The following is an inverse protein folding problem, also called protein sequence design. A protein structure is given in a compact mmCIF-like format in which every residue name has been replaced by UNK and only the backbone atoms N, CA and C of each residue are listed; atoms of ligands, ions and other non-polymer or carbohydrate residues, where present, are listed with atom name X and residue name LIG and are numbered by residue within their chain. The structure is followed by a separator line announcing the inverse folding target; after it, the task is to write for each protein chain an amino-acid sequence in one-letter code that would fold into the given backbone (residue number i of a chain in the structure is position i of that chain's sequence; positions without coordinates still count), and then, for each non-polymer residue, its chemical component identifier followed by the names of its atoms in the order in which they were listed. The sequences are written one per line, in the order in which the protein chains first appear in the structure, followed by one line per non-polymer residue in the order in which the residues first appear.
data_IF_873560283440
#
_entry.id   IF_873560283440
#
_cell.length_a   1.000
_cell.length_b   1.000
_cell.length_c   1.000
_cell.angle_alpha   90.00
_cell.angle_beta   90.00
_cell.angle_gamma   90.00
#
_symmetry.space_group_name_H-M   'P 1'
#
loop_
_entity.id
_entity.type
_entity.pdbx_description
1 polymer ?
#
# COMPACT_ATOMS: atom_id res chain seq x y z
N UNK A 1 34.61 -37.17 0.70
CA UNK A 1 35.87 -36.82 0.07
C UNK A 1 35.92 -36.62 -1.45
N UNK A 2 35.69 -36.33 -2.63
CA UNK A 2 37.04 -36.04 -3.63
C UNK A 2 36.55 -35.21 -3.80
N UNK A 3 37.67 -35.18 -4.45
CA UNK A 3 38.66 -33.07 -5.29
C UNK A 3 38.03 -33.68 -6.56
N UNK A 4 38.09 -32.47 -7.15
CA UNK A 4 39.19 -32.08 -8.78
C UNK A 4 38.11 -30.50 -9.21
N UNK A 5 38.30 -29.66 -9.69
CA UNK A 5 39.65 -29.02 -10.04
C UNK A 5 38.90 -27.79 -11.12
N UNK A 6 39.43 -26.39 -10.29
CA UNK A 6 39.51 -25.01 -11.07
C UNK A 6 40.04 -25.23 -12.30
N UNK A 7 39.70 -24.09 -13.70
CA UNK A 7 40.30 -24.03 -14.56
C UNK A 7 39.59 -22.45 -15.19
N UNK A 8 40.78 -21.70 -15.12
CA UNK A 8 41.06 -20.22 -16.08
C UNK A 8 39.78 -19.49 -16.58
N UNK A 9 40.04 -18.35 -15.74
CA UNK A 9 41.03 -17.67 -16.49
C UNK A 9 40.35 -17.24 -17.95
N UNK A 10 39.86 -15.63 -17.83
CA UNK A 10 39.32 -14.58 -19.14
C UNK A 10 39.25 -12.99 -18.60
N UNK A 11 40.54 -12.70 -18.60
CA UNK A 11 40.58 -10.99 -18.84
C UNK A 11 41.08 -10.80 -19.69
N UNK A 12 39.81 -10.05 -20.49
CA UNK A 12 39.84 -9.83 -21.83
C UNK A 12 40.58 -8.17 -21.73
N UNK A 13 41.51 -7.71 -21.93
CA UNK A 13 41.63 -5.95 -21.70
C UNK A 13 41.39 -5.01 -22.90
N UNK A 14 40.55 -4.24 -23.45
CA UNK A 14 40.40 -3.42 -24.63
C UNK A 14 41.02 -2.11 -23.89
N UNK A 15 42.28 -2.05 -24.70
CA UNK A 15 42.88 -0.98 -24.97
C UNK A 15 42.57 -0.04 -25.93
N UNK A 16 42.26 1.31 -25.95
CA UNK A 16 42.62 2.26 -26.77
C UNK A 16 41.34 2.95 -27.11
N UNK A 17 40.97 3.95 -26.94
CA UNK A 17 41.44 5.24 -27.76
C UNK A 17 41.01 6.54 -27.33
N UNK A 18 41.92 7.53 -26.90
CA UNK A 18 41.82 8.96 -26.55
C UNK A 18 41.65 9.91 -27.86
N UNK A 19 40.39 10.37 -28.04
CA UNK A 19 40.25 11.45 -28.72
C UNK A 19 39.70 12.61 -28.08
N UNK A 20 40.78 13.73 -27.99
CA UNK A 20 40.14 15.24 -27.52
C UNK A 20 39.81 15.98 -28.75
N UNK A 21 38.89 16.47 -28.46
CA UNK A 21 38.11 17.64 -29.25
C UNK A 21 37.79 18.66 -27.95
N UNK A 22 38.56 20.15 -28.02
CA UNK A 22 38.08 20.82 -27.82
C UNK A 22 37.48 21.96 -29.27
N UNK A 23 35.60 22.23 -28.96
CA UNK A 23 35.06 22.99 -29.09
C UNK A 23 34.06 23.56 -29.20
N UNK A 24 34.01 24.65 -28.78
CA UNK A 24 33.09 25.59 -28.27
C UNK A 24 32.14 25.90 -29.07
N UNK A 25 30.89 25.75 -28.37
CA UNK A 25 29.40 25.78 -29.64
C UNK A 25 28.08 25.51 -28.62
N UNK A 26 28.08 26.86 -27.60
CA UNK A 26 26.75 27.31 -27.39
C UNK A 26 25.76 27.65 -28.15
N UNK A 27 25.12 26.20 -28.27
CA UNK A 27 23.96 27.25 -29.23
C UNK A 27 22.74 26.45 -28.33
N UNK A 28 22.08 27.24 -27.34
CA UNK A 28 20.98 27.11 -26.24
C UNK A 28 19.91 26.61 -27.41
N UNK A 29 19.37 25.59 -27.48
CA UNK A 29 18.08 24.71 -28.09
C UNK A 29 17.09 24.32 -27.10
N UNK A 30 16.22 24.22 -26.42
CA UNK A 30 15.23 24.44 -27.06
C UNK A 30 14.26 25.27 -26.56
N UNK A 31 13.23 25.53 -27.47
CA UNK A 31 12.23 26.27 -27.33
C UNK A 31 11.22 25.72 -25.86
N UNK A 32 11.05 27.32 -25.29
CA UNK A 32 10.03 27.83 -24.22
C UNK A 32 9.04 28.40 -25.09
N UNK A 33 7.88 27.87 -25.52
CA UNK A 33 7.02 28.06 -25.81
C UNK A 33 5.81 28.19 -24.53
N UNK A 34 5.30 29.47 -23.95
CA UNK A 34 4.39 29.40 -23.04
C UNK A 34 3.34 29.54 -23.56
N UNK A 35 2.22 29.09 -23.16
CA UNK A 35 0.54 29.51 -22.70
C UNK A 35 -0.29 28.39 -23.94
N UNK A 36 -1.08 27.60 -23.98
CA UNK A 36 -1.88 26.56 -24.53
C UNK A 36 -1.04 25.53 -25.52
N UNK A 37 -0.80 24.55 -24.91
CA UNK A 37 -0.78 23.19 -25.77
C UNK A 37 0.78 22.44 -24.96
N UNK A 38 0.64 21.59 -24.52
CA UNK A 38 2.01 20.58 -24.09
C UNK A 38 2.10 19.62 -25.05
N UNK A 39 3.57 19.51 -25.08
CA UNK A 39 3.77 18.24 -26.53
C UNK A 39 4.94 17.36 -25.63
N UNK A 40 4.22 16.12 -25.55
CA UNK A 40 5.26 14.93 -25.35
C UNK A 40 6.17 14.65 -26.35
N UNK A 41 7.66 14.02 -26.36
CA UNK A 41 8.45 13.67 -26.97
C UNK A 41 9.05 12.20 -26.62
N UNK A 42 8.46 11.15 -27.33
CA UNK A 42 8.63 9.91 -27.06
C UNK A 42 9.84 8.96 -27.68
N UNK A 43 11.02 9.15 -26.91
CA UNK A 43 12.18 8.24 -27.26
C UNK A 43 12.71 8.08 -26.49
N UNK A 44 12.09 7.08 -25.58
CA UNK A 44 12.96 5.79 -24.56
C UNK A 44 14.20 6.67 -23.88
N UNK A 45 14.76 6.31 -22.28
CA UNK A 45 14.42 5.34 -21.40
C UNK A 45 15.03 6.38 -20.10
N UNK A 46 14.55 6.39 -19.00
CA UNK A 46 14.91 5.89 -17.79
C UNK A 46 14.29 6.84 -16.58
N UNK A 47 13.19 6.81 -16.04
CA UNK A 47 13.18 6.17 -14.28
C UNK A 47 13.41 7.45 -13.55
N UNK A 48 12.86 8.17 -12.99
CA UNK A 48 12.14 8.67 -12.01
C UNK A 48 11.05 9.78 -11.84
N UNK A 49 9.62 9.64 -11.96
CA UNK A 49 8.69 10.69 -11.53
C UNK A 49 7.50 10.49 -11.99
N UNK A 50 7.25 8.54 -12.02
CA UNK A 50 5.76 8.40 -12.53
C UNK A 50 4.90 8.59 -11.78
N UNK A 51 3.73 9.29 -11.72
CA UNK A 51 2.86 8.67 -12.93
C UNK A 51 1.20 9.52 -13.22
N UNK A 52 1.08 9.67 -13.83
CA UNK A 52 -0.62 9.83 -14.68
C UNK A 52 -1.38 10.66 -13.50
N UNK A 53 -1.76 11.48 -14.53
CA UNK A 53 -3.34 12.19 -14.58
C UNK A 53 -3.49 11.72 -16.23
N UNK A 54 -3.74 10.18 -16.06
CA UNK A 54 -5.04 10.10 -17.20
C UNK A 54 -6.24 9.86 -17.05
N UNK A 55 -6.99 10.67 -17.14
CA UNK A 55 -8.52 11.07 -16.53
C UNK A 55 -9.56 10.67 -17.91
N UNK A 56 -9.40 8.90 -17.94
CA UNK A 56 -11.02 8.31 -17.94
C UNK A 56 -11.90 8.73 -17.34
N UNK A 57 -12.74 8.92 -17.77
CA UNK A 57 -14.03 9.05 -16.96
C UNK A 57 -14.48 7.73 -17.05
N UNK A 58 -13.88 6.63 -16.23
CA UNK A 58 -14.83 5.55 -15.51
C UNK A 58 -15.60 6.12 -14.17
N UNK A 59 -17.05 5.76 -14.55
CA UNK A 59 -18.02 6.10 -13.54
C UNK A 59 -17.55 5.64 -12.29
N UNK A 60 -16.83 6.00 -11.40
CA UNK A 60 -16.08 5.64 -10.10
C UNK A 60 -17.10 5.48 -8.83
N UNK A 61 -18.13 4.61 -8.95
CA UNK A 61 -18.88 3.58 -8.42
C UNK A 61 -18.17 3.06 -7.35
N UNK A 62 -17.09 3.30 -6.95
CA UNK A 62 -16.24 2.45 -6.36
C UNK A 62 -15.73 3.15 -5.24
N UNK A 63 -15.79 2.39 -4.00
CA UNK A 63 -15.83 2.82 -2.52
C UNK A 63 -14.32 3.57 -2.22
N UNK A 64 -13.84 4.43 -1.47
CA UNK A 64 -12.43 4.57 -1.16
C UNK A 64 -11.93 3.48 -0.32
N UNK A 65 -11.05 3.10 -1.02
CA UNK A 65 -10.20 2.06 -0.57
C UNK A 65 -8.88 2.53 -0.33
N UNK A 66 -8.10 1.56 1.44
CA UNK A 66 -7.15 1.80 2.10
C UNK A 66 -6.07 0.96 2.78
N UNK A 67 -5.25 0.69 2.24
CA UNK A 67 -4.29 -0.34 2.95
C UNK A 67 -3.94 0.43 4.83
N UNK A 68 -4.16 -1.00 5.22
CA UNK A 68 -4.16 -0.91 6.76
C UNK A 68 -3.62 -1.73 7.81
N UNK A 69 -3.10 -1.25 8.72
CA UNK A 69 -2.48 -2.50 9.70
C UNK A 69 -3.59 -3.45 10.20
N UNK A 70 -4.26 -4.54 10.66
CA UNK A 70 -4.96 -5.43 10.85
C UNK A 70 -4.48 -6.31 12.19
N UNK A 71 -4.80 -5.59 13.31
CA UNK A 71 -5.32 -6.80 14.79
C UNK A 71 -6.56 -7.09 14.78
N UNK A 72 -6.55 -7.70 15.98
CA UNK A 72 -7.77 -8.57 16.76
C UNK A 72 -7.39 -8.27 17.96
N UNK A 73 -8.58 -7.88 18.77
CA UNK A 73 -8.63 -8.36 20.54
C UNK A 73 -10.14 -9.05 20.19
N UNK A 74 -9.91 -9.39 21.78
CA UNK A 74 -11.03 -10.42 22.43
C UNK A 74 -11.88 -10.76 23.30
N UNK A 75 -12.72 -10.95 23.83
CA UNK A 75 -13.74 -11.32 24.63
C UNK A 75 -12.77 -12.07 25.30
N UNK A 76 -11.80 -13.24 25.22
CA UNK A 76 -11.40 -14.00 26.26
C UNK A 76 -10.31 -13.21 27.01
N UNK A 77 -9.93 -12.22 26.48
CA UNK A 77 -8.83 -11.16 27.18
C UNK A 77 -9.61 -10.07 27.87
N UNK A 78 -11.08 -10.06 27.86
CA UNK A 78 -11.71 -9.59 28.76
C UNK A 78 -12.50 -8.28 28.20
N UNK A 79 -12.22 -8.37 26.92
CA UNK A 79 -12.83 -7.02 25.90
C UNK A 79 -14.54 -7.82 25.66
N UNK A 80 -15.45 -7.79 26.84
CA UNK A 80 -16.41 -8.43 26.56
C UNK A 80 -17.59 -6.90 26.52
N UNK A 81 -17.03 -6.20 26.77
CA UNK A 81 -18.13 -5.26 27.27
C UNK A 81 -18.70 -3.92 26.35
N UNK A 82 -18.96 -2.08 26.73
CA UNK A 82 -19.59 -1.48 26.07
C UNK A 82 -18.37 -0.91 25.06
N UNK A 83 -18.38 -0.67 23.88
CA UNK A 83 -17.56 0.39 22.85
C UNK A 83 -17.84 1.37 23.32
N UNK A 84 -16.70 2.24 23.00
CA UNK A 84 -16.29 3.90 22.75
C UNK A 84 -18.17 4.31 22.63
N UNK A 85 -18.65 3.93 21.64
CA UNK A 85 -19.48 4.19 20.90
C UNK A 85 -20.96 4.16 22.04
N UNK A 86 -20.86 3.45 23.15
CA UNK A 86 -21.79 2.98 24.13
C UNK A 86 -22.93 1.78 24.02
N UNK A 87 -22.47 0.91 22.34
CA UNK A 87 -23.15 -0.11 22.25
C UNK A 87 -22.35 -1.36 22.93
N UNK A 88 -23.24 -2.25 23.68
CA UNK A 88 -22.03 -3.80 23.45
C UNK A 88 -21.53 -4.25 22.30
N UNK A 89 -20.46 -4.63 22.39
CA UNK A 89 -19.47 -5.38 21.71
C UNK A 89 -20.06 -6.59 21.10
N UNK A 90 -20.13 -7.11 20.07
CA UNK A 90 -19.98 -7.91 19.11
C UNK A 90 -19.57 -7.91 17.51
N UNK A 91 -20.11 -9.27 16.90
CA UNK A 91 -19.31 -9.31 15.74
C UNK A 91 -19.69 -8.65 15.05
N UNK A 92 -18.67 -8.10 14.10
CA UNK A 92 -18.68 -6.91 13.47
C UNK A 92 -18.36 -5.28 13.55
N UNK A 93 -17.72 -5.31 15.00
CA UNK A 93 -17.30 -4.15 15.67
C UNK A 93 -15.87 -4.14 15.85
N UNK A 94 -15.24 -2.77 15.25
CA UNK A 94 -13.90 -2.93 15.06
C UNK A 94 -13.50 -1.30 16.15
N UNK A 95 -12.62 -1.59 16.72
CA UNK A 95 -11.64 -0.25 17.14
C UNK A 95 -10.92 0.48 15.97
N UNK A 96 -11.08 1.67 15.61
CA UNK A 96 -10.81 2.38 15.07
C UNK A 96 -10.08 3.43 15.42
N UNK A 97 -9.47 4.46 14.53
CA UNK A 97 -9.28 6.14 14.53
C UNK A 97 -10.56 6.43 15.03
N UNK A 98 -10.43 7.54 16.07
CA UNK A 98 -11.84 8.55 16.33
C UNK A 98 -12.12 9.33 14.64
N UNK A 99 -11.74 9.65 13.70
CA UNK A 99 -12.03 10.12 12.62
C UNK A 99 -12.96 8.75 11.98
N UNK A 100 -12.74 7.49 12.28
CA UNK A 100 -13.67 7.40 11.71
C UNK A 100 -15.11 5.90 12.31
N UNK A 101 -15.08 6.92 13.04
CA UNK A 101 -16.24 6.48 13.94
C UNK A 101 -17.58 6.31 13.13
N UNK A 102 -18.24 5.02 13.49
CA UNK A 102 -19.61 5.19 12.68
C UNK A 102 -19.49 4.81 11.30
N UNK A 103 -18.38 4.61 10.96
CA UNK A 103 -18.22 4.86 9.37
C UNK A 103 -17.99 2.73 9.29
N UNK A 104 -18.50 2.69 8.34
CA UNK A 104 -18.23 1.07 7.91
C UNK A 104 -17.45 -0.05 6.84
N UNK A 105 -17.04 -0.95 6.62
CA UNK A 105 -15.77 -1.20 5.51
C UNK A 105 -15.79 -2.33 5.77
N UNK A 106 -15.24 -3.09 5.13
CA UNK A 106 -15.16 -4.54 5.00
C UNK A 106 -13.63 -4.49 4.43
N UNK A 107 -13.06 -5.70 4.66
CA UNK A 107 -11.76 -6.20 4.53
C UNK A 107 -11.59 -6.65 3.44
N UNK A 108 -10.77 -6.66 2.33
CA UNK A 108 -10.28 -7.03 0.99
C UNK A 108 -9.68 -8.72 1.44
N UNK A 109 -9.83 -10.18 0.99
CA UNK A 109 -9.63 -11.49 1.43
C UNK A 109 -10.02 -11.95 2.81
N UNK A 110 -10.82 -11.46 3.32
CA UNK A 110 -12.06 -11.61 4.34
C UNK A 110 -12.77 -12.35 3.63
N UNK A 111 -12.69 -14.08 4.51
CA UNK A 111 -13.26 -14.89 3.68
C UNK A 111 -14.67 -15.27 3.91
N UNK A 112 -15.48 -14.34 4.96
CA UNK A 112 -16.62 -14.42 5.40
C UNK A 112 -17.08 -12.97 4.90
N UNK A 113 -16.13 -12.20 4.03
CA UNK A 113 -16.96 -10.87 3.28
C UNK A 113 -17.86 -9.88 4.27
N UNK A 114 -17.00 -10.07 5.70
CA UNK A 114 -18.25 -9.19 6.60
C UNK A 114 -18.05 -8.18 6.43
N UNK A 115 -19.12 -6.74 6.99
CA UNK A 115 -18.95 -5.69 7.12
C UNK A 115 -18.49 -5.22 8.75
N UNK A 116 -17.83 -4.91 8.48
CA UNK A 116 -17.09 -4.16 10.03
C UNK A 116 -17.65 -2.68 10.21
N UNK A 117 -18.10 -2.10 11.31
CA UNK A 117 -18.39 -1.06 11.83
C UNK A 117 -17.53 -0.46 12.76
N UNK A 118 -16.79 0.89 12.58
CA UNK A 118 -15.48 1.53 13.74
C UNK A 118 -16.88 1.58 14.74
N UNK A 119 -17.09 0.79 15.80
CA UNK A 119 -17.88 1.63 17.32
C UNK A 119 -16.94 1.96 18.51
N UNK A 120 -15.49 1.10 18.42
CA UNK A 120 -14.75 1.22 19.49
C UNK A 120 -13.31 1.84 19.20
N UNK A 121 -12.75 2.16 19.87
CA UNK A 121 -11.66 3.18 19.79
C UNK A 121 -10.35 2.64 20.69
N UNK A 122 -9.06 2.73 20.81
CA UNK A 122 -8.05 2.20 21.62
C UNK A 122 -6.88 3.12 21.56
N UNK A 123 -6.34 3.81 22.60
CA UNK A 123 -4.88 4.19 22.71
C UNK A 123 -3.71 4.04 21.64
N UNK A 124 -3.85 2.23 21.16
CA UNK A 124 -2.98 1.99 20.56
C UNK A 124 -3.56 1.93 18.83
N UNK A 125 -4.38 2.15 18.75
CA UNK A 125 -5.70 2.34 17.43
C UNK A 125 -5.61 3.69 16.82
N UNK A 126 -5.02 3.79 16.23
CA UNK A 126 -5.45 5.44 15.25
C UNK A 126 -4.42 5.29 13.79
N UNK A 127 -4.47 6.15 13.04
CA UNK A 127 -4.46 6.59 11.48
C UNK A 127 -4.91 4.88 10.60
N UNK A 128 -4.16 4.48 9.55
CA UNK A 128 -4.36 3.13 9.21
C UNK A 128 -4.38 2.20 9.46
N UNK A 129 -4.87 1.61 11.05
CA UNK A 129 -5.31 1.17 12.17
C UNK A 129 -6.52 0.58 12.33
N UNK A 130 -6.83 -0.27 12.09
CA UNK A 130 -8.49 -1.67 12.49
C UNK A 130 -7.86 -2.47 13.37
N UNK A 131 -8.78 -2.73 14.14
CA UNK A 131 -8.36 -3.56 15.27
C UNK A 131 -9.68 -4.29 15.67
N UNK A 132 -9.87 -5.53 15.01
CA UNK A 132 -11.12 -6.01 14.74
C UNK A 132 -11.28 -7.43 15.93
N UNK A 133 -13.20 -6.84 16.80
CA UNK A 133 -13.76 -7.54 17.57
C UNK A 133 -13.72 -9.07 17.19
N UNK A 134 -13.49 -9.84 17.89
CA UNK A 134 -13.57 -11.35 18.25
C UNK A 134 -14.10 -12.23 19.51
N UNK A 135 -15.49 -13.49 19.66
CA UNK A 135 -15.49 -13.86 20.70
C UNK A 135 -13.92 -14.54 21.38
N UNK A 136 -13.35 -14.94 20.23
CA UNK A 136 -12.18 -15.90 20.48
C UNK A 136 -11.11 -15.57 19.62
N UNK A 137 -9.65 -16.13 20.18
CA UNK A 137 -8.30 -16.07 19.73
C UNK A 137 -8.51 -16.59 18.49
N UNK A 138 -9.14 -18.12 18.53
CA UNK A 138 -9.24 -18.75 17.20
C UNK A 138 -9.73 -18.10 15.82
N UNK A 139 -10.67 -17.02 16.46
CA UNK A 139 -11.39 -16.68 15.00
C UNK A 139 -10.83 -15.66 14.80
N UNK A 140 -9.93 -14.96 15.71
CA UNK A 140 -9.02 -13.61 15.16
C UNK A 140 -8.23 -14.04 14.34
N UNK A 141 -7.29 -15.28 15.08
CA UNK A 141 -6.42 -15.68 14.44
C UNK A 141 -6.40 -16.19 12.67
N UNK A 142 -7.29 -16.67 12.74
CA UNK A 142 -8.26 -17.11 11.37
C UNK A 142 -8.19 -16.07 10.47
N UNK A 143 -8.53 -14.73 11.02
CA UNK A 143 -8.54 -13.51 10.09
C UNK A 143 -7.15 -13.12 9.64
N UNK A 144 -6.34 -13.03 10.88
CA UNK A 144 -5.03 -12.73 10.43
C UNK A 144 -4.31 -13.72 9.57
N UNK A 145 -4.65 -14.63 9.33
CA UNK A 145 -4.33 -16.18 8.40
C UNK A 145 -4.60 -15.77 7.33
N UNK A 146 -5.91 -15.30 7.15
CA UNK A 146 -6.54 -14.90 5.64
C UNK A 146 -6.17 -14.15 4.93
N UNK A 147 -6.22 -12.88 5.60
CA UNK A 147 -5.85 -11.37 5.31
C UNK A 147 -4.42 -10.77 5.59
N UNK A 148 -3.74 -11.25 6.26
CA UNK A 148 -2.10 -10.67 6.40
C UNK A 148 -2.85 -10.04 8.04
N UNK A 149 -1.25 -9.22 8.46
CA UNK A 149 -1.63 -8.28 9.35
C UNK A 149 -1.31 -7.08 8.82
N UNK A 150 -1.62 -6.77 7.58
CA UNK A 150 -1.62 -5.81 6.64
C UNK A 150 -2.49 -5.71 5.50
N UNK A 151 -3.60 -5.49 5.13
CA UNK A 151 -4.59 -5.53 4.20
C UNK A 151 -5.57 -4.17 3.97
N UNK A 152 -5.82 -4.45 2.26
CA UNK A 152 -6.70 -3.27 2.07
C UNK A 152 -8.31 -3.14 2.59
N UNK A 153 -8.68 -2.14 3.44
CA UNK A 153 -10.47 -1.95 3.53
C UNK A 153 -11.29 -1.33 2.11
N UNK A 154 -12.32 -1.39 2.29
CA UNK A 154 -13.03 -0.71 1.18
C UNK A 154 -14.42 0.26 2.70
N UNK A 155 -13.83 1.42 2.31
CA UNK A 155 -15.51 1.88 3.12
C UNK A 155 -16.77 2.13 2.18
N UNK A 156 -17.87 1.67 3.46
CA UNK A 156 -19.36 1.44 2.97
C UNK A 156 -20.04 2.73 3.43
#
# INVERSE_FOLDING_TARGET
MNRSKSIALGVLLFSGILLAGCGMGAVASQCTTEFAGQTIDSCNSDNSGSDANDQSPVVEAGGHSVEVAVTYYTCEDGFCGTTASGTTVGPGTAACDPGWMGRSFVIYGDPNGRTYTCRDTGGAVSGNHVDIWFATHAEGQALIAAVGTTATIEFR
#
